data_IF_962768383499
#
_entry.id   IF_962768383499
#
_cell.length_a   1.000
_cell.length_b   1.000
_cell.length_c   1.000
_cell.angle_alpha   90.00
_cell.angle_beta   90.00
_cell.angle_gamma   90.00
#
_symmetry.space_group_name_H-M   'P 1'
#
loop_
_entity.id
_entity.type
_entity.pdbx_description
1 polymer ?
#
# COMPACT_ATOMS: atom_id res chain seq x y z
N UNK A 1 -95.90 0.35 0.82
CA UNK A 1 -94.60 -0.93 0.05
C UNK A 1 -93.81 -0.22 -0.53
N UNK A 2 -92.99 0.11 0.31
CA UNK A 2 -91.69 0.91 -0.34
C UNK A 2 -90.87 0.18 -1.53
N UNK A 3 -90.35 0.71 -2.80
CA UNK A 3 -89.82 -0.52 -3.63
C UNK A 3 -88.41 0.56 -3.50
N UNK A 4 -87.17 -0.33 -2.58
CA UNK A 4 -85.93 0.63 -2.48
C UNK A 4 -85.23 -0.43 -4.25
N UNK A 5 -84.67 0.61 -5.28
CA UNK A 5 -83.80 0.08 -6.28
C UNK A 5 -82.51 0.01 -5.69
N UNK A 6 -81.80 -1.15 -6.04
CA UNK A 6 -80.75 -0.91 -5.67
C UNK A 6 -79.31 -1.05 -7.36
N UNK A 7 -78.86 0.08 -7.18
CA UNK A 7 -77.78 0.72 -8.16
C UNK A 7 -76.40 -0.52 -8.01
N UNK A 8 -75.35 -1.08 -8.68
CA UNK A 8 -74.80 -1.92 -8.84
C UNK A 8 -73.64 -0.35 -9.41
N UNK A 9 -72.78 -0.20 -8.26
CA UNK A 9 -71.27 0.17 -9.03
C UNK A 9 -70.31 -0.80 -8.99
N UNK A 10 -69.83 -0.97 -10.51
CA UNK A 10 -68.80 -1.97 -10.77
C UNK A 10 -67.67 -1.05 -10.73
N UNK A 11 -66.50 -1.39 -9.69
CA UNK A 11 -65.40 -1.53 -9.27
C UNK A 11 -64.80 -1.90 -10.73
N UNK A 12 -64.14 -1.11 -11.53
CA UNK A 12 -63.25 -1.79 -12.47
C UNK A 12 -61.75 -1.90 -11.67
N UNK A 13 -61.17 -2.93 -11.26
CA UNK A 13 -59.54 -2.80 -10.78
C UNK A 13 -58.74 -3.59 -11.84
N UNK A 14 -58.15 -1.76 -12.21
CA UNK A 14 -57.45 -1.22 -13.48
C UNK A 14 -56.22 -2.26 -12.67
N UNK A 15 -55.52 -3.88 -13.21
CA UNK A 15 -54.43 -3.97 -13.23
C UNK A 15 -53.07 -3.34 -13.90
N UNK A 16 -52.22 -2.23 -13.20
CA UNK A 16 -51.88 -1.77 -13.49
C UNK A 16 -50.58 -2.78 -13.96
N UNK A 17 -50.59 -3.34 -15.44
CA UNK A 17 -49.50 -4.14 -16.11
C UNK A 17 -48.01 -2.96 -15.56
N UNK A 18 -47.09 -3.48 -14.46
CA UNK A 18 -45.70 -3.50 -14.32
C UNK A 18 -45.05 -4.09 -15.58
N UNK A 19 -44.66 -2.37 -16.82
CA UNK A 19 -43.93 -3.21 -17.91
C UNK A 19 -42.51 -3.58 -17.53
N UNK A 20 -42.13 -4.43 -18.08
CA UNK A 20 -40.53 -5.16 -17.16
C UNK A 20 -39.56 -4.47 -18.09
N UNK A 21 -38.74 -4.68 -16.95
CA UNK A 21 -37.30 -3.27 -17.74
C UNK A 21 -36.58 -4.19 -18.49
N UNK A 22 -36.26 -3.07 -19.83
CA UNK A 22 -35.85 -4.28 -21.10
C UNK A 22 -33.97 -3.66 -20.84
N UNK A 23 -33.71 -5.15 -20.03
CA UNK A 23 -31.95 -5.16 -20.09
C UNK A 23 -31.01 -4.57 -22.02
N UNK A 24 -30.30 -3.88 -21.26
CA UNK A 24 -29.59 -3.72 -22.59
C UNK A 24 -28.86 -4.74 -22.96
N UNK A 25 -28.99 -4.86 -24.47
CA UNK A 25 -28.23 -5.94 -24.86
C UNK A 25 -27.10 -5.74 -26.16
N UNK A 26 -25.73 -5.76 -25.59
CA UNK A 26 -24.92 -5.85 -26.59
C UNK A 26 -24.60 -6.22 -27.70
N UNK A 27 -24.38 -5.51 -28.68
CA UNK A 27 -25.12 -6.52 -30.13
C UNK A 27 -22.95 -7.51 -30.63
N UNK A 28 -23.38 -8.53 -30.94
CA UNK A 28 -22.47 -9.45 -31.56
C UNK A 28 -21.67 -9.24 -31.95
N UNK A 29 -20.65 -9.11 -32.45
CA UNK A 29 -19.71 -8.76 -33.46
C UNK A 29 -18.52 -9.59 -33.51
N UNK A 30 -18.61 -10.33 -34.73
CA UNK A 30 -17.47 -11.46 -35.02
C UNK A 30 -16.20 -11.04 -34.81
N UNK A 31 -15.36 -11.90 -34.00
CA UNK A 31 -14.49 -11.76 -33.61
C UNK A 31 -13.65 -13.02 -33.41
N UNK A 32 -11.98 -13.46 -34.14
CA UNK A 32 -11.35 -14.51 -34.15
C UNK A 32 -10.08 -14.20 -33.12
N UNK A 33 -10.12 -15.25 -32.55
CA UNK A 33 -9.11 -15.12 -31.31
C UNK A 33 -8.25 -16.50 -31.28
N UNK A 34 -7.10 -16.69 -32.62
CA UNK A 34 -5.87 -17.88 -32.40
C UNK A 34 -5.21 -18.10 -31.63
N UNK A 35 -4.81 -19.09 -30.74
CA UNK A 35 -3.62 -19.51 -29.92
C UNK A 35 -3.64 -21.02 -30.14
N UNK A 36 -1.99 -21.35 -30.49
CA UNK A 36 -1.69 -22.45 -30.39
C UNK A 36 -3.32 -23.85 -31.19
N UNK A 37 -3.24 -23.07 -32.60
CA UNK A 37 -3.93 -23.53 -33.38
C UNK A 37 -5.72 -24.03 -33.01
N UNK A 38 -6.04 -23.02 -31.57
CA UNK A 38 -7.15 -23.26 -31.40
C UNK A 38 -8.07 -21.73 -31.93
N UNK A 39 -8.63 -21.53 -32.36
CA UNK A 39 -10.05 -20.59 -33.17
C UNK A 39 -10.75 -20.24 -31.67
N UNK A 40 -11.01 -19.28 -30.68
CA UNK A 40 -12.25 -18.49 -30.38
C UNK A 40 -12.92 -17.57 -30.92
N UNK A 41 -14.49 -17.72 -31.04
CA UNK A 41 -15.34 -16.54 -31.16
C UNK A 41 -15.60 -16.05 -30.08
N UNK A 42 -15.03 -14.32 -29.70
CA UNK A 42 -15.40 -13.63 -29.13
C UNK A 42 -16.07 -12.58 -29.23
N UNK A 43 -17.43 -12.53 -29.35
CA UNK A 43 -18.24 -12.10 -30.46
C UNK A 43 -18.28 -10.49 -29.49
N UNK A 44 -18.05 -10.36 -28.61
CA UNK A 44 -17.77 -8.92 -27.94
C UNK A 44 -16.58 -8.12 -27.56
N UNK A 45 -15.73 -8.69 -27.95
CA UNK A 45 -14.29 -8.33 -27.92
C UNK A 45 -14.05 -6.71 -27.88
N UNK A 46 -14.77 -6.35 -28.96
CA UNK A 46 -15.56 -4.67 -29.07
C UNK A 46 -15.58 -4.28 -28.14
N UNK A 47 -16.56 -4.32 -27.01
CA UNK A 47 -15.97 -3.56 -25.47
C UNK A 47 -15.15 -3.31 -24.75
N UNK A 48 -13.75 -3.68 -25.21
CA UNK A 48 -12.63 -3.49 -24.77
C UNK A 48 -12.17 -2.06 -25.50
N UNK A 49 -12.48 -1.50 -26.39
CA UNK A 49 -12.14 -0.39 -26.82
C UNK A 49 -12.75 0.58 -25.70
N UNK A 50 -12.07 1.42 -25.01
CA UNK A 50 -12.50 2.23 -24.15
C UNK A 50 -12.92 3.76 -24.49
N UNK A 51 -12.35 4.12 -25.55
CA UNK A 51 -12.78 5.40 -26.44
C UNK A 51 -13.91 5.43 -27.54
N UNK A 52 -14.91 4.00 -27.40
CA UNK A 52 -15.49 3.98 -28.36
C UNK A 52 -17.00 4.74 -28.05
N UNK A 53 -17.82 4.97 -28.68
CA UNK A 53 -18.88 6.18 -28.55
C UNK A 53 -19.85 4.64 -28.34
N UNK A 54 -19.49 3.72 -28.92
CA UNK A 54 -20.92 2.58 -29.02
C UNK A 54 -21.01 1.72 -27.49
N UNK A 55 -19.75 1.81 -27.12
CA UNK A 55 -19.07 1.32 -25.55
C UNK A 55 -19.64 2.11 -24.67
N UNK A 56 -19.50 3.36 -25.02
CA UNK A 56 -19.48 4.14 -23.51
C UNK A 56 -21.08 4.21 -23.65
N UNK A 57 -22.28 4.54 -24.95
CA UNK A 57 -23.01 3.82 -25.00
C UNK A 57 -24.13 2.68 -24.72
N UNK A 58 -23.55 1.92 -24.59
CA UNK A 58 -23.83 0.54 -24.07
C UNK A 58 -23.62 0.12 -22.41
N UNK A 59 -22.65 1.21 -21.99
CA UNK A 59 -22.62 1.32 -20.40
C UNK A 59 -23.65 2.44 -20.01
N UNK A 60 -23.48 3.46 -20.08
CA UNK A 60 -24.73 3.69 -19.81
C UNK A 60 -26.37 3.80 -19.75
N UNK A 61 -26.74 2.56 -21.09
CA UNK A 61 -27.72 1.54 -21.13
C UNK A 61 -27.65 1.25 -19.68
N UNK A 62 -26.65 0.33 -19.80
CA UNK A 62 -26.29 -0.43 -18.35
C UNK A 62 -26.77 0.13 -16.89
N UNK A 63 -26.06 1.21 -16.74
CA UNK A 63 -26.20 2.32 -15.91
C UNK A 63 -27.49 2.56 -15.53
N UNK A 64 -28.29 2.99 -16.84
CA UNK A 64 -30.22 3.57 -16.52
C UNK A 64 -30.36 2.41 -16.25
N UNK A 65 -30.50 0.58 -17.14
CA UNK A 65 -31.35 -0.42 -16.10
C UNK A 65 -31.20 -0.55 -15.11
N UNK A 66 -29.64 -0.09 -14.47
CA UNK A 66 -29.57 -0.45 -12.76
C UNK A 66 -30.06 0.35 -11.86
N UNK A 67 -30.33 1.77 -12.39
CA UNK A 67 -30.93 2.96 -11.59
C UNK A 67 -32.19 2.39 -11.48
N UNK A 68 -32.93 2.01 -12.58
CA UNK A 68 -34.32 1.49 -12.86
C UNK A 68 -34.35 0.33 -11.78
N UNK A 69 -33.61 -0.99 -12.03
CA UNK A 69 -33.98 -1.81 -11.62
C UNK A 69 -33.77 -1.94 -10.04
N UNK A 70 -33.24 -0.85 -9.41
CA UNK A 70 -32.38 -0.56 -8.17
C UNK A 70 -34.02 0.49 -7.03
N UNK A 71 -34.64 1.61 -8.06
CA UNK A 71 -35.89 2.14 -7.51
C UNK A 71 -36.40 1.55 -6.56
N UNK A 72 -37.47 0.12 -6.63
CA UNK A 72 -38.13 -0.55 -5.65
C UNK A 72 -37.22 -0.52 -4.01
N UNK A 73 -35.55 -0.57 -3.91
CA UNK A 73 -35.20 -0.99 -2.90
C UNK A 73 -34.25 0.55 -2.71
N UNK A 74 -34.58 1.81 -2.62
CA UNK A 74 -33.87 2.91 -2.81
C UNK A 74 -33.99 3.21 -1.25
N UNK A 75 -34.58 3.19 -1.10
CA UNK A 75 -35.14 3.50 0.52
C UNK A 75 -34.43 2.95 1.40
N UNK A 76 -34.31 1.63 0.98
CA UNK A 76 -33.22 0.39 2.27
C UNK A 76 -32.05 0.91 2.07
N UNK A 77 -31.39 0.82 0.42
CA UNK A 77 -30.08 1.88 0.19
C UNK A 77 -29.69 2.65 0.66
N UNK A 78 -30.62 3.83 1.60
CA UNK A 78 -30.49 5.42 1.81
C UNK A 78 -30.46 4.87 3.66
N UNK A 79 -31.12 3.95 4.10
CA UNK A 79 -31.23 3.59 5.74
C UNK A 79 -29.53 3.13 5.74
N UNK A 80 -29.02 1.90 4.59
CA UNK A 80 -27.86 1.17 4.89
C UNK A 80 -26.62 2.38 4.48
N UNK A 81 -27.09 3.18 3.57
CA UNK A 81 -25.98 4.70 3.63
C UNK A 81 -25.89 4.89 4.55
N UNK A 82 -26.59 5.60 5.84
CA UNK A 82 -26.63 6.41 6.56
C UNK A 82 -26.38 5.68 7.97
N UNK A 83 -26.70 4.42 8.16
CA UNK A 83 -26.27 3.49 8.78
C UNK A 83 -24.92 3.11 9.20
N UNK A 84 -24.08 2.94 7.94
CA UNK A 84 -23.01 2.65 7.76
C UNK A 84 -22.06 4.31 7.86
N UNK A 85 -22.35 5.18 6.94
CA UNK A 85 -21.57 6.36 7.10
C UNK A 85 -21.65 7.13 9.09
N UNK A 86 -22.68 6.69 9.67
CA UNK A 86 -23.09 7.18 10.67
C UNK A 86 -21.57 6.51 11.52
N UNK A 87 -21.20 5.17 11.64
CA UNK A 87 -20.52 4.43 12.19
C UNK A 87 -18.74 4.93 11.93
N UNK A 88 -18.36 5.73 10.95
CA UNK A 88 -17.28 6.17 10.36
C UNK A 88 -17.26 7.14 11.74
N UNK A 89 -15.88 7.14 12.15
CA UNK A 89 -15.46 8.43 12.94
C UNK A 89 -14.96 9.68 11.95
N UNK A 90 -15.74 10.75 11.96
CA UNK A 90 -15.18 12.15 11.50
C UNK A 90 -13.67 12.67 11.79
N UNK A 91 -13.31 12.19 12.52
CA UNK A 91 -11.97 12.80 12.76
C UNK A 91 -11.21 11.12 12.34
N UNK A 92 -10.47 10.96 11.59
CA UNK A 92 -9.60 9.42 11.42
C UNK A 92 -8.38 9.98 11.46
N UNK A 93 -7.60 10.34 12.34
CA UNK A 93 -6.28 10.52 13.23
C UNK A 93 -5.68 9.38 13.46
N UNK A 94 -4.46 9.20 12.58
CA UNK A 94 -3.78 8.29 13.05
C UNK A 94 -3.02 8.35 14.53
N UNK A 95 -2.24 7.89 15.10
CA UNK A 95 -1.36 7.69 16.28
C UNK A 95 0.02 8.62 16.26
N UNK A 96 -0.17 9.23 16.28
CA UNK A 96 1.75 9.97 16.11
C UNK A 96 2.88 8.85 16.28
N UNK A 97 3.79 9.10 15.42
CA UNK A 97 5.00 8.17 15.12
C UNK A 97 5.89 8.99 15.22
N UNK A 98 6.62 9.08 16.24
CA UNK A 98 8.34 9.25 16.77
C UNK A 98 9.26 8.43 15.71
N UNK A 99 9.92 9.66 14.62
CA UNK A 99 11.35 8.87 14.25
C UNK A 99 12.04 10.18 14.38
N UNK A 100 13.28 9.97 14.53
CA UNK A 100 14.62 11.02 14.63
C UNK A 100 14.57 11.97 15.40
N UNK A 101 13.38 12.14 16.54
CA UNK A 101 13.57 13.16 17.25
C UNK A 101 11.99 14.14 16.71
N UNK A 102 11.30 13.70 15.88
CA UNK A 102 10.20 14.43 15.33
C UNK A 102 9.04 13.42 15.59
N UNK A 103 7.81 14.00 15.75
CA UNK A 103 6.38 13.64 15.66
C UNK A 103 5.69 13.71 14.73
N UNK A 104 5.30 12.27 13.51
CA UNK A 104 4.15 12.14 12.59
C UNK A 104 3.45 11.97 12.78
N UNK A 105 2.00 12.91 12.44
CA UNK A 105 0.42 12.21 12.34
C UNK A 105 0.36 12.21 10.57
N UNK A 106 -0.95 11.91 10.45
CA UNK A 106 -2.12 11.95 9.71
C UNK A 106 -3.45 11.92 10.25
N UNK A 107 -3.72 13.19 9.46
CA UNK A 107 -5.39 13.51 9.81
C UNK A 107 -6.08 13.91 8.57
N UNK A 108 -7.76 13.34 8.97
CA UNK A 108 -8.79 13.85 8.39
C UNK A 108 -9.73 14.20 9.29
N UNK A 109 -9.64 15.55 8.93
CA UNK A 109 -10.16 16.80 9.62
C UNK A 109 -11.68 16.92 9.25
N UNK A 110 -12.48 17.01 10.24
CA UNK A 110 -13.89 17.12 9.30
C UNK A 110 -14.65 17.99 8.41
N UNK A 111 -15.23 17.33 7.74
CA UNK A 111 -15.27 17.80 6.54
C UNK A 111 -14.19 18.25 5.51
N UNK A 112 -13.06 17.57 5.25
CA UNK A 112 -12.05 17.22 4.58
C UNK A 112 -12.18 16.01 3.83
N UNK A 113 -12.36 15.94 2.67
CA UNK A 113 -12.37 14.84 1.77
C UNK A 113 -10.68 13.81 1.56
N UNK A 114 -9.78 14.68 2.08
CA UNK A 114 -8.33 13.95 2.02
C UNK A 114 -7.57 14.13 2.99
N UNK A 115 -6.50 13.58 3.50
CA UNK A 115 -5.51 13.63 4.52
C UNK A 115 -4.76 15.33 4.67
N UNK A 116 -4.43 15.77 5.89
CA UNK A 116 -3.34 16.36 6.06
C UNK A 116 -2.18 15.80 7.15
N UNK A 117 -0.91 15.91 6.38
CA UNK A 117 0.17 15.31 7.12
C UNK A 117 1.03 16.27 8.20
N UNK A 118 0.74 16.11 9.31
CA UNK A 118 1.29 17.10 10.44
C UNK A 118 3.31 16.90 11.01
N UNK A 119 3.70 17.53 11.49
CA UNK A 119 4.88 17.03 12.22
C UNK A 119 5.00 17.91 13.49
N UNK A 120 5.91 17.54 14.31
CA UNK A 120 6.28 18.53 15.49
C UNK A 120 7.68 18.09 15.64
N UNK A 121 8.47 18.84 16.22
CA UNK A 121 9.86 18.49 16.80
C UNK A 121 10.11 18.05 18.62
N UNK A 122 10.70 17.59 18.70
CA UNK A 122 10.86 17.07 19.86
C UNK A 122 10.03 16.22 20.54
N UNK A 123 8.59 16.96 21.05
CA UNK A 123 8.23 16.29 22.07
C UNK A 123 6.84 15.99 21.06
N UNK A 124 5.89 15.21 22.16
CA UNK A 124 4.83 14.75 21.25
C UNK A 124 3.50 16.10 21.28
N UNK A 125 3.25 16.63 22.30
CA UNK A 125 2.85 17.49 22.20
C UNK A 125 3.53 19.10 22.02
N UNK A 126 4.77 19.24 21.20
CA UNK A 126 5.43 20.13 20.67
C UNK A 126 4.57 21.53 19.68
N UNK A 127 5.23 22.43 19.65
CA UNK A 127 4.76 23.05 18.49
C UNK A 127 4.58 22.53 17.39
N UNK A 128 3.42 22.09 16.08
CA UNK A 128 2.78 21.39 15.12
C UNK A 128 2.75 22.42 13.98
N UNK A 129 3.22 21.86 12.71
CA UNK A 129 3.32 22.19 11.35
C UNK A 129 2.45 21.47 10.45
N UNK A 130 1.48 21.74 9.34
CA UNK A 130 1.34 21.12 8.29
C UNK A 130 2.17 21.41 7.41
N UNK A 131 2.48 19.59 6.85
CA UNK A 131 3.69 20.02 6.08
C UNK A 131 3.53 19.16 4.38
N UNK A 132 1.85 19.06 4.81
CA UNK A 132 1.23 19.12 3.52
C UNK A 132 -0.31 18.83 3.78
N UNK A 133 -1.08 19.82 3.18
CA UNK A 133 -2.47 19.72 2.67
C UNK A 133 -3.08 19.09 1.58
N UNK A 134 -3.68 17.40 1.77
CA UNK A 134 -3.84 17.04 0.28
C UNK A 134 -5.16 17.65 -0.55
N UNK A 135 -6.02 18.40 0.63
CA UNK A 135 -7.06 19.03 0.12
C UNK A 135 -6.69 20.35 -0.66
N UNK A 136 -5.82 20.90 -0.79
CA UNK A 136 -5.30 22.16 -1.25
C UNK A 136 -4.88 21.14 -2.59
N UNK A 137 -3.95 20.56 -2.51
CA UNK A 137 -3.51 19.75 -4.10
C UNK A 137 -4.91 19.35 -5.04
N UNK A 138 -6.02 18.76 -4.31
CA UNK A 138 -7.36 18.48 -4.94
C UNK A 138 -7.95 19.23 -5.46
N UNK A 139 -7.63 20.58 -5.12
CA UNK A 139 -8.63 21.85 -5.41
C UNK A 139 -8.72 21.96 -6.95
N UNK A 140 -9.75 21.89 -7.39
CA UNK A 140 -10.29 21.78 -8.92
C UNK A 140 -9.95 20.53 -10.04
N UNK A 141 -9.45 19.59 -8.85
CA UNK A 141 -9.12 18.18 -9.85
C UNK A 141 -10.29 17.45 -9.71
N UNK A 142 -10.62 16.42 -10.52
CA UNK A 142 -11.52 15.47 -10.68
C UNK A 142 -11.28 13.99 -9.46
N UNK A 143 -9.75 13.83 -9.36
CA UNK A 143 -9.43 13.06 -8.48
C UNK A 143 -7.97 13.35 -8.15
N UNK A 144 -7.42 13.32 -6.79
CA UNK A 144 -6.01 13.45 -6.28
C UNK A 144 -5.92 12.41 -5.38
N UNK A 145 -4.91 11.74 -5.76
CA UNK A 145 -3.80 10.31 -4.70
C UNK A 145 -2.51 10.89 -4.21
N UNK A 146 -2.00 11.33 -3.08
CA UNK A 146 -0.54 11.72 -2.40
C UNK A 146 -0.17 9.64 -2.51
N UNK A 147 0.89 9.87 -3.51
CA UNK A 147 1.71 8.12 -2.58
C UNK A 147 2.48 8.70 -1.87
N UNK A 148 2.65 8.49 -0.30
CA UNK A 148 3.29 8.92 0.86
C UNK A 148 3.97 9.41 0.99
N UNK A 149 5.09 9.81 2.15
CA UNK A 149 6.20 10.81 2.41
C UNK A 149 7.28 10.50 2.62
N UNK A 150 8.16 10.93 2.08
CA UNK A 150 9.83 10.43 2.33
C UNK A 150 10.55 11.87 2.28
N UNK A 151 11.06 11.63 3.35
CA UNK A 151 11.64 12.63 4.19
C UNK A 151 13.11 11.92 4.33
N UNK A 152 14.19 13.26 4.00
CA UNK A 152 15.90 13.17 3.88
C UNK A 152 15.86 12.48 5.85
N UNK A 153 17.31 12.31 5.48
CA UNK A 153 17.66 11.63 7.04
C UNK A 153 17.52 12.33 7.94
N UNK A 154 18.03 13.90 7.91
CA UNK A 154 17.81 15.40 8.64
C UNK A 154 16.78 15.87 8.81
N UNK A 155 15.44 15.42 8.50
CA UNK A 155 13.73 15.47 8.24
C UNK A 155 13.61 17.29 7.78
N UNK A 156 14.76 18.04 7.39
CA UNK A 156 14.66 18.94 6.26
C UNK A 156 13.98 18.99 4.93
N UNK A 157 13.98 17.94 4.76
CA UNK A 157 13.43 17.48 2.93
C UNK A 157 12.84 16.65 2.99
N UNK A 158 11.13 17.05 2.41
CA UNK A 158 10.25 15.95 1.97
C UNK A 158 9.96 15.65 0.46
N UNK A 159 10.20 14.33 0.19
CA UNK A 159 9.23 14.42 -1.37
C UNK A 159 7.90 13.72 -0.93
N UNK A 160 6.75 14.06 -1.87
CA UNK A 160 5.52 12.92 -2.19
C UNK A 160 5.55 13.02 -3.28
N UNK A 161 4.84 11.48 -4.07
CA UNK A 161 4.36 11.29 -5.60
C UNK A 161 2.53 11.75 -5.47
N UNK A 162 2.04 12.68 -6.54
CA UNK A 162 0.98 13.14 -6.80
C UNK A 162 -0.05 12.83 -8.12
N UNK A 163 -1.17 11.67 -8.15
CA UNK A 163 -1.61 11.58 -9.45
C UNK A 163 -3.20 12.09 -9.60
N UNK A 164 -3.24 13.21 -10.39
CA UNK A 164 -4.72 13.44 -10.61
C UNK A 164 -5.53 12.86 -11.60
N UNK A 165 -4.79 11.43 -12.31
CA UNK A 165 -5.87 10.91 -13.23
C UNK A 165 -6.36 9.49 -12.58
N UNK A 166 -5.96 8.89 -11.34
CA UNK A 166 -6.24 7.50 -11.23
C UNK A 166 -5.58 6.63 -11.94
N UNK A 167 -4.42 7.05 -12.78
CA UNK A 167 -3.64 5.39 -13.23
C UNK A 167 -2.46 5.21 -12.76
N UNK A 168 -2.43 5.71 -11.44
CA UNK A 168 -0.84 5.25 -10.07
C UNK A 168 0.04 5.69 -10.90
N UNK A 169 0.16 6.66 -11.82
CA UNK A 169 1.33 7.43 -12.54
C UNK A 169 1.34 8.48 -12.00
N UNK A 170 1.89 9.00 -10.77
CA UNK A 170 2.31 9.50 -10.14
C UNK A 170 3.33 11.11 -10.37
N UNK A 171 3.61 12.12 -10.32
CA UNK A 171 4.28 13.20 -10.09
C UNK A 171 4.98 13.30 -8.91
N UNK A 172 6.70 13.00 -9.11
CA UNK A 172 6.90 13.59 -7.80
C UNK A 172 7.24 15.08 -7.72
N UNK A 173 7.08 15.60 -6.26
CA UNK A 173 7.09 17.09 -5.87
C UNK A 173 7.82 16.88 -4.35
N UNK A 174 8.47 18.00 -4.18
CA UNK A 174 9.67 18.04 -3.22
C UNK A 174 9.18 19.56 -2.29
N UNK A 175 9.54 19.15 -1.65
CA UNK A 175 9.82 20.54 -0.55
C UNK A 175 10.41 20.42 0.80
N UNK A 176 10.88 22.14 1.01
CA UNK A 176 11.77 22.25 1.83
C UNK A 176 10.97 22.51 3.21
N UNK A 177 11.00 21.62 4.48
CA UNK A 177 10.47 21.55 5.42
C UNK A 177 10.96 22.94 6.29
N UNK A 178 11.68 23.25 6.33
CA UNK A 178 12.62 24.93 6.97
C UNK A 178 11.86 25.50 6.84
N UNK A 179 11.43 26.11 5.16
CA UNK A 179 10.35 26.99 4.61
C UNK A 179 9.37 26.67 4.70
N UNK A 180 8.72 25.55 4.72
CA UNK A 180 7.47 24.89 4.66
C UNK A 180 7.10 24.98 2.51
N UNK A 181 8.05 25.64 1.76
CA UNK A 181 8.16 26.03 0.45
C UNK A 181 8.43 24.72 -0.29
N UNK A 182 7.05 24.43 -1.42
CA UNK A 182 7.36 23.69 -2.50
C UNK A 182 8.68 23.85 -3.82
N UNK A 183 9.46 22.69 -4.19
CA UNK A 183 10.43 23.15 -4.85
C UNK A 183 9.75 23.41 -6.44
N UNK A 184 9.92 24.53 -7.21
CA UNK A 184 10.07 24.57 -8.38
C UNK A 184 10.65 23.48 -9.24
N UNK A 185 10.46 22.17 -9.06
CA UNK A 185 11.39 20.66 -9.75
C UNK A 185 10.19 19.77 -9.10
N UNK A 186 9.97 18.92 -10.55
CA UNK A 186 9.05 17.96 -10.44
C UNK A 186 9.90 17.03 -11.02
N UNK A 187 8.88 15.63 -11.02
CA UNK A 187 9.29 14.63 -11.84
C UNK A 187 8.08 13.52 -12.19
N UNK A 188 7.95 13.77 -13.33
CA UNK A 188 6.83 13.19 -13.83
C UNK A 188 6.37 12.09 -14.50
N UNK A 189 5.68 10.80 -14.88
CA UNK A 189 5.92 9.42 -15.23
C UNK A 189 6.18 8.25 -14.09
N UNK A 190 6.37 8.52 -12.93
CA UNK A 190 6.78 7.77 -11.93
C UNK A 190 5.75 6.20 -11.16
N UNK A 191 6.01 5.94 -11.01
CA UNK A 191 5.26 4.86 -10.00
C UNK A 191 5.16 4.72 -8.39
N UNK A 192 5.51 6.17 -7.92
CA UNK A 192 5.69 6.70 -7.10
C UNK A 192 7.06 5.77 -5.72
N UNK A 193 7.53 4.79 -6.17
CA UNK A 193 8.75 4.07 -5.63
C UNK A 193 9.74 5.32 -5.59
N UNK A 194 10.58 5.45 -4.13
CA UNK A 194 11.58 6.40 -3.87
C UNK A 194 12.24 5.99 -3.06
N UNK A 195 13.44 7.06 -3.18
CA UNK A 195 14.11 6.69 -1.64
C UNK A 195 15.11 7.90 -1.95
N UNK A 196 15.57 8.47 -1.17
CA UNK A 196 16.62 9.33 -0.39
C UNK A 196 17.78 8.96 -0.55
N UNK A 197 19.26 9.44 -1.14
CA UNK A 197 20.49 9.12 -0.26
C UNK A 197 21.06 10.03 1.23
N UNK A 198 21.52 9.51 1.88
CA UNK A 198 22.15 10.33 3.22
C UNK A 198 22.24 11.60 2.91
N UNK A 199 23.34 12.25 1.47
CA UNK A 199 23.61 13.75 1.45
C UNK A 199 22.17 14.69 1.91
N UNK A 200 21.33 14.46 1.59
CA UNK A 200 19.51 14.46 1.58
C UNK A 200 18.91 15.78 -0.03
N UNK A 201 20.23 15.42 -0.94
CA UNK A 201 20.28 15.81 -2.26
C UNK A 201 20.05 14.93 -3.62
N UNK A 202 20.71 13.70 -3.21
CA UNK A 202 20.19 12.68 -4.83
C UNK A 202 19.49 11.92 -3.94
N UNK A 203 18.68 11.70 -4.98
CA UNK A 203 17.58 10.57 -5.02
C UNK A 203 17.49 9.63 -6.20
N UNK A 204 16.38 8.61 -5.49
CA UNK A 204 16.36 7.22 -6.37
C UNK A 204 15.11 7.14 -6.84
N UNK A 205 13.96 6.89 -7.98
CA UNK A 205 13.21 6.85 -8.36
C UNK A 205 12.59 5.63 -9.18
N UNK A 206 11.52 5.10 -9.14
CA UNK A 206 11.40 4.19 -10.46
C UNK A 206 9.95 4.85 -11.24
N UNK A 207 10.04 4.44 -12.25
CA UNK A 207 9.05 4.53 -13.79
C UNK A 207 8.41 3.85 -14.45
N UNK A 208 7.12 4.17 -14.87
CA UNK A 208 6.31 2.85 -15.57
C UNK A 208 6.65 3.46 -16.64
N UNK A 209 6.29 2.26 -17.30
CA UNK A 209 5.83 2.10 -18.91
C UNK A 209 4.81 2.86 -19.46
N UNK A 210 4.47 3.82 -20.23
CA UNK A 210 3.33 4.15 -20.40
C UNK A 210 2.46 3.54 -20.95
N UNK A 211 2.54 2.37 -21.80
CA UNK A 211 1.27 1.43 -22.45
C UNK A 211 1.11 0.41 -21.33
N UNK A 212 2.08 -0.49 -20.90
CA UNK A 212 1.83 -1.27 -19.86
C UNK A 212 1.76 -0.93 -18.43
N UNK A 213 2.39 0.22 -18.23
CA UNK A 213 2.21 0.48 -16.53
C UNK A 213 3.45 -0.37 -15.71
N UNK A 214 4.20 -1.41 -16.11
CA UNK A 214 5.05 -1.83 -15.26
C UNK A 214 5.76 -1.14 -14.95
N UNK A 215 6.60 -1.09 -13.83
CA UNK A 215 7.81 -0.68 -13.39
C UNK A 215 8.59 -1.26 -13.44
N UNK A 216 9.83 -0.70 -14.59
CA UNK A 216 10.57 -1.60 -15.39
C UNK A 216 12.32 -0.94 -15.09
N UNK A 217 12.15 0.57 -14.31
CA UNK A 217 13.45 1.03 -14.23
C UNK A 217 13.38 2.03 -13.29
N UNK A 218 14.64 1.81 -12.55
CA UNK A 218 14.75 2.95 -11.45
C UNK A 218 16.31 3.66 -11.89
N UNK A 219 15.83 5.18 -11.88
CA UNK A 219 16.64 6.16 -12.05
C UNK A 219 17.50 7.15 -10.38
N UNK A 220 18.76 7.76 -10.94
CA UNK A 220 19.12 8.54 -9.55
C UNK A 220 19.36 9.91 -10.37
N UNK A 221 18.79 10.69 -9.55
CA UNK A 221 18.99 12.23 -9.88
C UNK A 221 19.24 13.07 -8.81
N UNK A 222 19.66 14.16 -8.94
CA UNK A 222 19.82 15.41 -7.83
C UNK A 222 19.16 16.58 -7.61
N UNK A 223 18.21 16.97 -6.88
CA UNK A 223 17.08 17.30 -6.50
C UNK A 223 17.70 18.73 -7.13
N UNK A 224 16.95 19.53 -7.90
CA UNK A 224 16.54 20.51 -8.96
C UNK A 224 18.26 20.77 -9.98
N UNK A 225 18.78 19.72 -10.39
CA UNK A 225 19.96 19.45 -11.17
C UNK A 225 18.69 19.60 -12.70
N UNK A 226 19.25 20.67 -13.40
CA UNK A 226 18.91 20.40 -15.04
C UNK A 226 19.70 19.25 -15.97
N UNK A 227 20.69 18.29 -15.66
CA UNK A 227 21.30 17.19 -16.12
C UNK A 227 19.98 15.92 -16.27
N UNK A 228 20.88 15.34 -17.58
CA UNK A 228 19.51 14.43 -17.64
C UNK A 228 19.83 13.52 -16.11
N UNK A 229 18.65 12.33 -16.14
CA UNK A 229 18.34 11.40 -15.18
C UNK A 229 19.44 10.34 -15.73
N UNK A 230 20.44 9.81 -14.41
CA UNK A 230 21.17 8.45 -14.94
C UNK A 230 19.94 7.11 -14.34
N UNK A 231 19.89 6.13 -15.57
CA UNK A 231 19.59 4.92 -15.68
C UNK A 231 20.57 4.35 -14.31
N UNK A 232 20.19 3.77 -13.73
CA UNK A 232 21.13 3.08 -12.40
C UNK A 232 20.40 1.47 -12.49
N UNK A 233 18.92 1.09 -12.93
CA UNK A 233 18.48 -0.22 -13.26
C UNK A 233 17.32 -0.14 -14.31
N UNK A 234 17.59 -1.67 -15.44
CA UNK A 234 16.65 -1.51 -15.85
C UNK A 234 15.81 -2.85 -15.90
N UNK A 235 14.99 -3.62 -15.30
CA UNK A 235 14.30 -4.87 -15.49
C UNK A 235 13.63 -4.77 -17.00
N UNK A 236 14.69 -6.08 -17.68
CA UNK A 236 13.96 -6.28 -19.32
C UNK A 236 13.29 -7.36 -19.30
N UNK A 237 13.19 -8.23 -17.76
CA UNK A 237 12.30 -9.41 -18.29
C UNK A 237 10.71 -8.88 -17.69
N UNK A 238 9.87 -9.32 -18.63
CA UNK A 238 8.42 -8.28 -19.21
C UNK A 238 7.33 -8.93 -17.52
N UNK A 239 8.13 -10.62 -16.94
CA UNK A 239 7.43 -10.72 -16.39
C UNK A 239 7.34 -10.23 -14.89
N UNK A 240 8.66 -9.13 -14.99
CA UNK A 240 9.46 -8.81 -13.42
C UNK A 240 8.47 -7.55 -13.40
N UNK A 241 8.69 -6.89 -12.13
CA UNK A 241 8.62 -5.58 -12.21
C UNK A 241 9.57 -5.30 -10.70
N UNK A 242 10.44 -4.12 -10.98
CA UNK A 242 10.72 -2.93 -9.95
C UNK A 242 10.84 -2.39 -8.93
N UNK A 243 11.57 -2.19 -8.16
CA UNK A 243 11.13 -0.80 -6.92
C UNK A 243 12.25 -0.26 -6.25
N UNK A 244 12.41 1.15 -5.55
CA UNK A 244 13.53 1.06 -4.88
C UNK A 244 12.96 2.15 -3.98
N UNK A 245 13.78 1.65 -2.92
CA UNK A 245 12.98 2.24 -1.49
C UNK A 245 14.67 2.51 -0.42
N UNK A 246 14.03 2.98 0.51
CA UNK A 246 15.55 3.07 1.83
C UNK A 246 15.32 2.39 2.32
N UNK A 247 16.37 1.37 3.50
CA UNK A 247 16.23 0.48 4.66
C UNK A 247 15.95 1.01 5.89
N UNK A 248 15.35 0.77 7.00
CA UNK A 248 14.95 1.22 8.02
C UNK A 248 16.58 2.20 8.52
N UNK A 249 17.00 1.44 8.66
CA UNK A 249 18.33 1.81 9.33
C UNK A 249 19.00 3.05 8.66
N UNK A 250 18.57 3.00 7.38
CA UNK A 250 18.93 4.74 5.76
C UNK A 250 20.50 4.65 5.87
N UNK A 251 21.17 3.14 6.43
CA UNK A 251 22.54 3.13 5.43
C UNK A 251 22.31 2.45 4.14
N UNK A 252 21.23 1.77 3.78
CA UNK A 252 21.30 1.32 2.18
C UNK A 252 20.52 1.88 1.46
N UNK A 253 20.18 1.82 0.45
CA UNK A 253 19.29 1.93 -0.76
C UNK A 253 18.94 0.85 -1.39
N UNK A 254 17.81 0.42 -1.40
CA UNK A 254 17.24 -1.01 -1.99
C UNK A 254 17.44 -1.08 -3.42
N UNK A 255 17.39 -1.56 -4.33
CA UNK A 255 16.55 -1.74 -5.46
C UNK A 255 16.25 -3.52 -5.31
N UNK A 256 14.46 -3.21 -5.46
CA UNK A 256 13.96 -4.83 -5.35
C UNK A 256 13.02 -5.19 -6.38
N UNK A 257 13.55 -6.52 -7.26
CA UNK A 257 12.86 -6.47 -8.40
C UNK A 257 12.25 -7.88 -8.54
N UNK A 258 10.80 -8.87 -8.71
CA UNK A 258 9.97 -9.84 -8.29
C UNK A 258 9.32 -10.02 -9.31
N UNK A 259 8.92 -11.23 -10.04
CA UNK A 259 7.71 -11.70 -10.12
C UNK A 259 7.27 -12.98 -9.22
N UNK A 260 5.82 -13.70 -9.69
CA UNK A 260 5.18 -14.81 -8.74
C UNK A 260 5.98 -15.55 -7.90
N UNK A 261 7.37 -16.11 -8.00
CA UNK A 261 7.80 -16.69 -6.94
C UNK A 261 9.82 -16.61 -7.29
N UNK A 262 10.32 -15.48 -7.68
CA UNK A 262 11.10 -15.49 -7.56
C UNK A 262 11.36 -13.54 -7.62
N UNK A 263 12.19 -13.35 -6.13
CA UNK A 263 13.18 -12.27 -5.66
C UNK A 263 14.56 -12.04 -6.34
N UNK A 264 14.80 -10.69 -6.51
CA UNK A 264 16.65 -10.39 -7.01
C UNK A 264 16.22 -8.66 -5.81
N UNK A 265 17.12 -8.62 -4.91
CA UNK A 265 17.79 -7.43 -4.04
C UNK A 265 18.49 -7.18 -4.47
N UNK A 266 19.13 -5.80 -4.56
CA UNK A 266 20.14 -5.30 -5.25
C UNK A 266 19.87 -3.95 -3.74
N UNK A 267 21.64 -3.61 -3.56
CA UNK A 267 21.78 -2.34 -2.53
C UNK A 267 22.86 -1.73 -2.94
N UNK A 268 22.91 -0.37 -2.48
CA UNK A 268 23.86 0.81 -2.63
C UNK A 268 23.85 1.21 -0.88
N UNK A 269 25.28 1.66 -0.53
CA UNK A 269 25.30 2.73 0.40
C UNK A 269 24.52 3.88 0.00
N UNK A 270 23.62 4.38 0.84
CA UNK A 270 23.22 5.34 1.12
C UNK A 270 23.87 6.76 1.30
N UNK A 271 25.40 6.57 1.64
CA UNK A 271 26.58 8.23 1.44
C UNK A 271 27.41 7.56 0.56
N UNK A 272 27.06 6.78 -0.45
CA UNK A 272 27.73 6.48 -1.85
C UNK A 272 26.91 6.62 -2.36
N UNK A 273 26.16 7.54 -2.84
CA UNK A 273 24.93 7.74 -4.06
C UNK A 273 25.48 7.32 -5.64
N UNK A 274 26.17 8.01 -5.41
CA UNK A 274 26.99 7.83 -7.45
C UNK A 274 27.43 6.41 -7.68
N UNK A 275 28.07 5.52 -6.53
CA UNK A 275 28.45 4.12 -7.53
C UNK A 275 27.13 3.48 -7.43
N UNK A 276 27.85 1.88 -8.01
CA UNK A 276 26.83 1.15 -8.66
C UNK A 276 26.18 0.32 -7.66
N UNK A 277 25.08 -0.53 -8.04
CA UNK A 277 24.10 -1.32 -7.15
C UNK A 277 24.95 -2.58 -7.08
N UNK A 278 25.12 -3.29 -6.03
CA UNK A 278 25.40 -4.76 -5.64
C UNK A 278 24.02 -5.35 -5.63
N UNK A 279 24.11 -6.45 -6.45
CA UNK A 279 22.93 -7.94 -5.96
C UNK A 279 23.46 -8.46 -4.77
N UNK A 280 22.50 -8.53 -4.01
CA UNK A 280 22.69 -9.71 -2.95
C UNK A 280 22.94 -10.85 -2.95
N UNK A 281 21.80 -11.79 -3.88
CA UNK A 281 22.10 -12.25 -4.57
C UNK A 281 21.22 -12.94 -5.84
N UNK A 282 21.99 -13.28 -6.72
CA UNK A 282 21.29 -13.25 -8.30
C UNK A 282 19.64 -14.44 -7.79
N UNK A 283 19.31 -13.78 -8.76
CA UNK A 283 17.72 -14.55 -8.67
C UNK A 283 17.32 -15.87 -9.18
N UNK A 284 16.82 -16.89 -8.32
CA UNK A 284 16.52 -18.02 -8.35
C UNK A 284 15.19 -18.52 -8.37
N UNK A 285 14.59 -19.06 -9.73
CA UNK A 285 13.39 -19.75 -10.00
C UNK A 285 12.65 -20.29 -8.69
N UNK A 286 11.81 -19.93 -8.04
CA UNK A 286 11.17 -20.49 -7.05
C UNK A 286 11.94 -19.96 -5.53
N UNK A 287 12.58 -18.78 -5.66
CA UNK A 287 13.18 -18.48 -4.32
C UNK A 287 12.61 -17.05 -4.30
N UNK A 288 11.84 -16.99 -3.38
CA UNK A 288 11.60 -16.09 -2.23
C UNK A 288 12.24 -15.09 -1.19
N UNK A 289 12.64 -13.77 -1.10
CA UNK A 289 13.17 -13.68 -0.01
C UNK A 289 12.62 -11.96 -0.11
N UNK A 290 13.07 -11.79 1.28
CA UNK A 290 13.22 -9.88 1.95
C UNK A 290 14.53 -9.68 2.69
N UNK A 291 14.81 -8.22 2.46
CA UNK A 291 16.12 -8.13 3.16
C UNK A 291 15.92 -7.04 4.11
N UNK A 292 16.47 -7.20 5.75
CA UNK A 292 16.26 -5.86 6.21
C UNK A 292 18.08 -5.81 6.64
N UNK A 293 18.29 -4.50 6.49
CA UNK A 293 19.67 -4.23 7.35
C UNK A 293 19.72 -3.92 8.79
N UNK A 294 20.34 -4.65 10.22
CA UNK A 294 20.48 -4.20 11.11
C UNK A 294 21.32 -4.32 11.70
N UNK A 295 22.13 -3.85 12.59
CA UNK A 295 23.54 -3.78 13.31
C UNK A 295 24.65 -3.50 12.70
N UNK A 296 25.34 -4.80 12.39
CA UNK A 296 26.24 -5.53 11.41
C UNK A 296 26.02 -6.71 10.57
N UNK A 297 24.60 -6.17 10.29
CA UNK A 297 24.40 -8.13 8.90
C UNK A 297 23.01 -7.85 7.90
N UNK A 298 23.24 -8.26 8.08
CA UNK A 298 21.86 -8.75 6.61
C UNK A 298 21.51 -9.55 7.62
N UNK A 299 19.48 -9.56 7.76
CA UNK A 299 18.99 -10.23 7.87
C UNK A 299 17.96 -10.63 6.60
N UNK A 300 17.98 -12.09 6.27
CA UNK A 300 17.01 -12.51 4.94
C UNK A 300 15.87 -13.40 5.19
N UNK A 301 14.76 -13.04 5.31
CA UNK A 301 13.54 -13.95 5.42
C UNK A 301 13.63 -14.58 4.24
N UNK A 302 13.48 -15.89 3.72
CA UNK A 302 13.68 -16.64 2.58
C UNK A 302 13.02 -17.81 2.86
N UNK A 303 12.50 -18.40 1.57
CA UNK A 303 12.08 -19.97 1.83
C UNK A 303 13.37 -20.86 0.94
N UNK A 304 14.52 -20.34 0.80
CA UNK A 304 15.74 -20.65 0.25
C UNK A 304 16.23 -22.48 0.80
N UNK A 305 16.35 -23.31 -0.20
CA UNK A 305 16.42 -24.78 0.20
C UNK A 305 15.11 -25.39 0.01
N UNK A 306 14.11 -25.04 -0.31
CA UNK A 306 13.02 -25.76 -0.55
C UNK A 306 12.11 -25.44 0.96
N UNK A 307 12.30 -24.52 1.58
CA UNK A 307 11.54 -23.74 3.27
C UNK A 307 10.15 -23.26 2.97
N UNK A 308 9.31 -23.75 2.56
CA UNK A 308 8.13 -24.01 2.29
C UNK A 308 7.55 -22.63 3.20
N UNK A 309 7.39 -22.69 4.56
CA UNK A 309 7.45 -21.54 5.78
C UNK A 309 8.06 -20.73 6.01
N UNK A 310 9.49 -20.84 5.29
CA UNK A 310 10.84 -19.43 5.21
C UNK A 310 11.11 -19.86 6.57
N UNK A 311 12.45 -19.33 6.47
CA UNK A 311 13.80 -19.32 7.64
C UNK A 311 13.97 -17.57 7.49
N UNK A 312 14.36 -17.17 8.96
CA UNK A 312 15.07 -15.87 8.32
C UNK A 312 17.21 -16.57 9.02
N UNK A 313 17.39 -15.94 8.01
CA UNK A 313 18.58 -16.22 7.78
C UNK A 313 19.19 -15.03 8.12
N UNK A 314 21.09 -15.04 8.35
CA UNK A 314 22.13 -14.08 8.36
C UNK A 314 23.41 -13.87 7.79
N UNK A 315 23.74 -13.05 7.34
CA UNK A 315 24.72 -12.58 6.63
C UNK A 315 25.72 -11.53 7.02
N UNK A 316 26.95 -11.78 6.82
CA UNK A 316 27.82 -10.58 7.02
C UNK A 316 27.74 -9.45 6.13
N UNK A 317 28.12 -8.15 6.53
CA UNK A 317 28.10 -7.01 5.69
C UNK A 317 29.35 -7.16 4.47
N UNK A 318 30.42 -8.10 4.55
CA UNK A 318 31.51 -7.88 4.16
C UNK A 318 31.20 -9.23 2.90
N UNK A 319 30.01 -10.23 3.13
CA UNK A 319 29.81 -11.07 2.17
C UNK A 319 28.61 -11.23 2.18
N UNK A 320 27.47 -10.63 1.66
CA UNK A 320 25.95 -10.52 1.91
C UNK A 320 25.27 -11.81 1.25
N UNK A 321 26.55 -12.75 0.75
CA UNK A 321 25.58 -13.73 -0.31
C UNK A 321 25.73 -15.05 0.84
N UNK A 322 26.88 -14.74 1.90
CA UNK A 322 27.07 -15.61 2.83
C UNK A 322 25.50 -16.20 3.97
N UNK A 323 24.66 -16.36 3.37
CA UNK A 323 23.61 -17.07 4.02
C UNK A 323 23.90 -17.87 5.01
N UNK A 324 23.54 -17.99 6.24
CA UNK A 324 23.46 -18.87 7.23
C UNK A 324 22.22 -18.45 8.86
N UNK A 325 21.45 -20.13 8.50
CA UNK A 325 20.24 -20.19 9.05
C UNK A 325 20.14 -19.03 10.57
N UNK A 326 19.27 -18.40 10.80
CA UNK A 326 19.10 -17.89 11.98
C UNK A 326 18.21 -18.34 12.85
N UNK A 327 16.97 -18.07 12.24
CA UNK A 327 16.01 -19.01 12.82
C UNK A 327 15.30 -20.20 11.78
N UNK A 328 15.56 -21.18 12.23
CA UNK A 328 15.20 -22.32 10.69
C UNK A 328 13.30 -22.19 10.58
N UNK A 329 13.43 -22.35 9.53
CA UNK A 329 12.09 -22.80 8.97
C UNK A 329 11.36 -23.51 9.72
N UNK A 330 9.82 -23.90 10.23
CA UNK A 330 9.34 -24.58 11.38
C UNK A 330 7.91 -25.07 10.21
N UNK A 331 7.68 -26.50 10.36
CA UNK A 331 6.71 -26.97 9.73
C UNK A 331 5.25 -26.51 9.51
N UNK A 332 5.52 -26.39 10.74
CA UNK A 332 3.63 -25.58 11.17
C UNK A 332 3.58 -24.50 11.74
N UNK A 333 4.84 -23.27 11.41
CA UNK A 333 4.72 -21.87 11.13
C UNK A 333 5.32 -20.96 10.33
N UNK A 334 4.04 -20.24 9.45
CA UNK A 334 4.91 -19.70 8.47
C UNK A 334 5.23 -18.35 8.95
N UNK A 335 6.50 -18.22 9.17
CA UNK A 335 7.48 -16.83 9.67
C UNK A 335 7.35 -16.01 8.53
N UNK A 336 5.84 -14.38 8.75
CA UNK A 336 5.43 -13.84 7.41
C UNK A 336 6.38 -12.89 7.58
N UNK A 337 7.10 -12.22 8.68
CA UNK A 337 8.03 -11.04 8.82
C UNK A 337 8.50 -10.86 9.72
N UNK A 338 9.36 -9.97 10.38
CA UNK A 338 10.62 -9.09 11.06
C UNK A 338 10.62 -8.08 11.37
N UNK A 339 10.86 -7.68 12.73
CA UNK A 339 10.63 -6.38 12.64
C UNK A 339 12.28 -6.31 13.95
N UNK A 340 13.43 -5.55 13.55
CA UNK A 340 14.33 -4.76 14.50
C UNK A 340 14.55 -3.98 15.30
N UNK A 341 15.19 -4.38 16.56
CA UNK A 341 14.85 -3.21 17.56
C UNK A 341 16.11 -3.62 18.29
N UNK A 342 16.82 -2.78 19.16
CA UNK A 342 18.18 -2.58 19.72
C UNK A 342 18.42 -4.06 20.43
N UNK A 343 17.10 -4.10 21.04
CA UNK A 343 16.92 -5.15 22.54
C UNK A 343 16.62 -6.13 21.99
N UNK A 344 15.29 -6.23 20.69
CA UNK A 344 14.84 -7.32 20.69
C UNK A 344 14.68 -7.76 19.12
N UNK A 345 14.11 -8.79 18.45
CA UNK A 345 13.78 -9.42 17.31
C UNK A 345 12.18 -9.43 17.92
N UNK A 346 11.42 -9.14 16.87
CA UNK A 346 9.66 -9.51 16.75
C UNK A 346 9.74 -10.41 15.19
N UNK A 347 9.22 -11.25 15.36
CA UNK A 347 8.61 -12.10 14.30
C UNK A 347 7.42 -12.38 14.22
N UNK A 348 6.83 -12.01 12.90
CA UNK A 348 5.37 -12.41 12.67
C UNK A 348 5.44 -13.66 12.38
N UNK A 349 4.13 -14.32 13.35
CA UNK A 349 4.77 -16.25 12.88
C UNK A 349 3.21 -16.30 12.76
N UNK A 350 2.43 -16.93 11.28
CA UNK A 350 1.40 -17.58 11.25
C UNK A 350 1.29 -19.37 12.07
N UNK A 351 0.48 -19.35 13.05
CA UNK A 351 0.24 -21.07 13.12
C UNK A 351 -1.31 -20.89 13.63
N UNK A 352 -1.87 -22.28 13.20
CA UNK A 352 -2.84 -22.61 12.87
C UNK A 352 -3.64 -21.28 12.44
N UNK A 353 -3.27 -20.87 11.62
CA UNK A 353 -4.35 -19.69 10.58
C UNK A 353 -4.29 -18.53 10.89
N UNK A 354 -3.78 -18.27 12.72
CA UNK A 354 -3.55 -16.95 13.02
C UNK A 354 -1.98 -16.80 13.11
N UNK A 355 -2.15 -15.10 13.29
CA UNK A 355 -0.96 -14.32 12.91
C UNK A 355 -0.59 -14.14 14.54
N UNK A 356 0.91 -14.90 14.97
CA UNK A 356 1.18 -13.92 16.52
C UNK A 356 2.40 -13.00 16.16
N UNK A 357 2.64 -12.16 16.90
CA UNK A 357 3.52 -11.49 17.35
C UNK A 357 4.75 -12.09 18.53
N UNK A 358 5.90 -12.25 18.25
CA UNK A 358 6.93 -13.40 18.81
C UNK A 358 7.81 -11.79 19.40
N UNK A 359 7.95 -12.21 20.58
CA UNK A 359 9.38 -11.31 20.94
C UNK A 359 10.04 -11.97 21.43
N UNK A 360 11.49 -11.49 20.87
CA UNK A 360 12.52 -12.42 21.30
C UNK A 360 13.91 -11.94 21.31
N UNK A 361 14.40 -11.84 22.73
CA UNK A 361 15.37 -10.88 23.07
C UNK A 361 16.71 -11.38 22.78
N UNK A 362 17.34 -10.50 22.47
CA UNK A 362 18.69 -10.42 21.48
C UNK A 362 20.05 -11.35 22.59
N UNK A 363 19.72 -11.22 23.80
CA UNK A 363 20.43 -11.53 24.92
C UNK A 363 20.41 -13.01 25.89
N UNK A 364 19.65 -13.85 24.41
CA UNK A 364 19.24 -14.77 24.95
C UNK A 364 18.18 -15.41 26.04
N UNK A 365 17.38 -14.23 26.54
CA UNK A 365 15.83 -14.30 26.90
C UNK A 365 15.03 -15.32 26.38
N UNK A 366 13.39 -15.98 26.93
CA UNK A 366 12.65 -16.80 26.35
C UNK A 366 11.95 -16.05 25.59
N UNK A 367 11.67 -16.52 24.11
CA UNK A 367 10.61 -15.94 23.25
C UNK A 367 9.10 -15.75 23.72
N UNK A 368 8.51 -15.02 23.93
CA UNK A 368 7.21 -14.95 23.89
C UNK A 368 6.33 -14.11 22.97
N UNK A 369 4.81 -14.68 23.10
CA UNK A 369 3.95 -14.23 21.74
C UNK A 369 3.13 -12.87 22.94
N UNK A 370 3.10 -12.01 22.19
CA UNK A 370 2.00 -10.98 22.65
C UNK A 370 0.85 -11.87 22.28
N UNK A 371 0.24 -12.23 23.84
CA UNK A 371 -1.01 -12.48 24.19
C UNK A 371 -2.07 -12.02 23.76
N UNK A 372 -3.26 -12.58 23.10
CA UNK A 372 -4.15 -12.14 22.34
C UNK A 372 -5.54 -13.24 23.70
N UNK A 373 -6.67 -12.24 24.07
CA UNK A 373 -7.54 -12.86 24.85
C UNK A 373 -8.97 -13.37 23.87
N UNK A 374 -9.13 -12.80 22.53
CA UNK A 374 -10.17 -13.07 21.38
C UNK A 374 -9.09 -14.76 21.36
N UNK A 375 -9.80 -15.97 20.17
CA UNK A 375 -9.56 -16.92 19.87
C UNK A 375 -9.59 -16.94 18.25
N UNK A 376 -10.01 -15.72 17.66
CA UNK A 376 -10.01 -15.13 16.07
C UNK A 376 -9.96 -13.75 16.29
N UNK A 377 -8.42 -13.34 15.54
CA UNK A 377 -8.00 -12.01 15.06
C UNK A 377 -7.57 -12.00 13.97
N UNK A 378 -6.97 -10.57 13.76
CA UNK A 378 -5.67 -10.23 12.76
C UNK A 378 -4.95 -9.40 14.09
N UNK A 379 -3.67 -9.89 13.70
CA UNK A 379 -2.69 -9.00 14.43
C UNK A 379 -1.59 -8.93 13.42
N UNK A 380 -0.85 -7.72 13.32
CA UNK A 380 0.07 -7.28 12.57
C UNK A 380 0.85 -6.53 12.92
N UNK A 381 2.07 -6.15 12.92
CA UNK A 381 3.26 -5.27 13.23
C UNK A 381 2.98 -3.53 12.80
N UNK A 382 3.02 -3.01 13.37
CA UNK A 382 2.74 -1.39 13.24
C UNK A 382 3.47 -0.49 12.68
N UNK A 383 3.48 0.54 12.60
CA UNK A 383 4.45 1.26 12.60
C UNK A 383 5.40 1.55 13.41
N UNK A 384 6.66 1.23 12.96
CA UNK A 384 8.41 0.96 14.01
C UNK A 384 9.24 1.88 13.41
N UNK A 385 9.79 2.60 13.01
CA UNK A 385 10.34 3.16 12.35
C UNK A 385 12.07 3.36 13.23
N UNK A 386 11.63 3.79 14.31
CA UNK A 386 13.12 3.72 15.26
C UNK A 386 13.49 2.15 15.37
N UNK A 387 14.43 1.86 15.76
CA UNK A 387 15.03 0.64 16.12
C UNK A 387 15.41 0.80 17.78
N UNK A 388 15.59 2.02 18.28
CA UNK A 388 16.55 2.38 19.87
C UNK A 388 14.72 2.41 20.65
N UNK A 389 14.09 2.04 20.82
CA UNK A 389 13.19 1.75 21.62
C UNK A 389 12.54 0.25 22.39
N UNK A 390 11.93 0.22 23.41
CA UNK A 390 11.39 -0.81 24.02
C UNK A 390 9.93 -0.96 24.03
N UNK A 391 9.32 0.08 22.88
CA UNK A 391 8.05 0.16 22.51
C UNK A 391 7.71 -0.32 21.45
N UNK A 392 6.82 -1.38 21.25
CA UNK A 392 6.89 -2.39 19.78
C UNK A 392 5.11 -1.68 19.20
N UNK A 393 5.15 -0.61 18.36
CA UNK A 393 3.60 -0.49 18.03
C UNK A 393 3.11 -2.18 16.99
N UNK A 394 1.87 -2.13 17.46
CA UNK A 394 1.08 -3.11 16.83
C UNK A 394 -0.56 -2.71 16.47
N UNK A 395 -0.65 -3.49 15.33
CA UNK A 395 -2.42 -3.65 14.76
C UNK A 395 -3.00 -4.99 15.36
N UNK A 396 -4.50 -4.28 15.69
CA UNK A 396 -5.08 -5.64 16.67
C UNK A 396 -6.49 -5.24 15.84
N UNK A 397 -7.80 -6.27 15.01
CA UNK A 397 -8.45 -6.19 14.98
C UNK A 397 -9.67 -7.85 15.42
N UNK A 398 -10.90 -7.70 15.22
CA UNK A 398 -11.50 -9.02 15.17
C UNK A 398 -12.94 -8.44 14.87
N UNK A 399 -13.92 -9.46 14.38
CA UNK A 399 -15.37 -9.62 14.03
C UNK A 399 -15.96 -8.53 15.08
N UNK A 400 -15.39 -8.38 16.07
CA UNK A 400 -16.56 -8.05 17.60
C UNK A 400 -14.87 -6.85 17.86
N UNK A 401 -14.52 -6.63 17.82
CA UNK A 401 -13.15 -5.45 18.37
C UNK A 401 -12.90 -4.97 17.14
N UNK A 402 -13.31 -3.58 17.07
CA UNK A 402 -12.51 -2.51 15.66
C UNK A 402 -11.62 -2.45 15.87
N UNK A 403 -10.50 -1.79 14.66
CA UNK A 403 -9.11 -2.02 14.00
C UNK A 403 -8.01 -1.04 15.15
N UNK A 404 -7.67 -1.12 16.43
CA UNK A 404 -7.26 -0.52 17.08
C UNK A 404 -5.95 -0.64 17.17
N UNK A 405 -4.80 0.81 17.11
CA UNK A 405 -3.19 0.83 17.55
C UNK A 405 -2.91 0.25 18.83
N UNK A 406 -1.88 -0.40 19.57
CA UNK A 406 -1.57 -0.78 20.18
C UNK A 406 -0.29 -0.14 20.73
N UNK A 407 0.60 -0.16 21.86
CA UNK A 407 1.75 -0.15 21.86
C UNK A 407 2.02 -1.06 23.65
N UNK A 408 2.84 -1.93 22.72
CA UNK A 408 4.01 -2.97 23.46
C UNK A 408 5.00 -2.78 24.14
N UNK A 409 5.45 -2.45 25.53
CA UNK A 409 6.75 -2.84 26.54
C UNK A 409 7.53 -4.01 26.07
N UNK A 410 8.17 -3.93 25.01
CA UNK A 410 8.61 -5.79 25.05
C UNK A 410 9.85 -6.51 26.47
N UNK A 411 10.22 -5.40 27.18
CA UNK A 411 10.80 -5.97 28.26
C UNK A 411 9.49 -6.07 29.36
N UNK A 412 8.75 -5.22 30.01
CA UNK A 412 7.86 -5.36 30.98
C UNK A 412 6.32 -6.21 30.26
N UNK A 413 5.96 -6.61 29.38
CA UNK A 413 4.88 -6.82 29.16
C UNK A 413 3.78 -5.90 29.12
N UNK A 414 3.91 -4.48 29.43
CA UNK A 414 2.68 -3.63 29.30
C UNK A 414 2.09 -3.34 28.30
N UNK A 415 0.91 -3.11 27.98
CA UNK A 415 0.69 -2.55 26.99
C UNK A 415 -0.28 -1.51 27.42
N UNK A 416 -0.38 -0.49 25.68
CA UNK A 416 -1.36 0.54 26.50
C UNK A 416 -2.08 0.84 24.44
#
# INVERSE_FOLDING_TARGET
>A
MRTLGFWLLALSVGCASTEALMEPKATPRPHAMEMHGDVRQDPYYWLNDRENPEVIAYLDAENTYREEGMQPVKALEDVLFTEMTNRLNPDESSVPVQMDGFWYQTRYEKGSEYPRYYRRAGAMDGPETCILDVNLLAEGQAYCQVSGIHLTADHQRMAYGVDFVSRRLYTLRFVDLATNTTWDYEVPGTSGGFAWAADGETFFYATKDPVTLRVDKIWRQVLGSTAEPTLVYEETDETFSCGVFRSKSKKYIHIATGATDVDEFWYLDASQPTQDFTVLRPRELGVEYSVSHFGDAWFIRSNLGGRKNYALFKAPLSDPSAWTPFLEAQPDVLLEGAEFFTDYLVTEERSQGLVQLMIRPWNGGTPHPIAQEEETYSLYAGSNPTEDTEWMRYGYTSLVTPSSTYEYHMRTGERR
#
